data_IF_822617013502
#
_entry.id   IF_822617013502
#
_cell.length_a   1.000
_cell.length_b   1.000
_cell.length_c   1.000
_cell.angle_alpha   90.00
_cell.angle_beta   90.00
_cell.angle_gamma   90.00
#
_symmetry.space_group_name_H-M   'P 1'
#
loop_
_entity.id
_entity.type
_entity.pdbx_description
1 polymer ?
#
# COMPACT_ATOMS: atom_id res chain seq x y z
N UNK A 1 -30.43 8.33 -2.10
CA UNK A 1 -31.78 8.18 -2.47
C UNK A 1 -32.47 9.17 -2.56
N UNK A 2 -33.15 9.74 -3.54
CA UNK A 2 -34.22 11.19 -4.01
C UNK A 2 -35.12 11.13 -4.46
N UNK A 3 -36.56 11.46 -3.36
CA UNK A 3 -37.48 11.26 -3.58
C UNK A 3 -38.07 12.48 -4.27
N UNK A 4 -38.83 12.68 -5.09
CA UNK A 4 -40.29 13.46 -5.61
C UNK A 4 -41.61 13.99 -4.69
N UNK A 5 -41.91 14.65 -3.64
CA UNK A 5 -42.72 14.58 -2.90
C UNK A 5 -44.28 15.82 -3.16
N UNK A 6 -43.63 17.14 -3.63
CA UNK A 6 -45.02 17.73 -3.66
C UNK A 6 -43.84 18.98 -4.91
N UNK A 7 -45.09 19.30 -5.25
CA UNK A 7 -44.56 20.51 -6.35
C UNK A 7 -45.84 21.61 -6.38
N UNK A 8 -45.46 23.04 -5.85
CA UNK A 8 -46.34 24.07 -6.00
C UNK A 8 -45.78 25.18 -7.19
N UNK A 9 -46.45 26.00 -7.64
CA UNK A 9 -46.47 27.19 -8.03
C UNK A 9 -45.03 27.42 -8.45
N UNK A 10 -44.15 27.92 -6.96
CA UNK A 10 -42.48 28.50 -6.81
C UNK A 10 -41.73 27.69 -6.62
N UNK A 11 -41.63 26.28 -6.27
CA UNK A 11 -40.77 25.12 -5.52
C UNK A 11 -41.22 23.57 -5.90
N UNK A 12 -40.26 22.90 -6.31
CA UNK A 12 -40.28 20.89 -5.62
C UNK A 12 -39.59 21.06 -4.74
N UNK A 13 -40.46 19.87 -3.90
CA UNK A 13 -40.06 19.37 -2.64
C UNK A 13 -39.57 18.11 -2.59
N UNK A 14 -38.38 17.86 -2.04
CA UNK A 14 -37.82 16.45 -2.57
C UNK A 14 -37.15 15.50 -1.11
N UNK A 15 -37.59 14.80 -0.88
CA UNK A 15 -36.66 14.00 -0.20
C UNK A 15 -35.02 13.52 -0.42
N UNK A 16 -34.46 13.75 0.71
CA UNK A 16 -33.04 13.50 0.26
C UNK A 16 -32.50 12.46 1.48
N UNK A 17 -32.52 10.92 1.14
CA UNK A 17 -32.19 10.04 2.41
C UNK A 17 -30.77 9.76 1.63
N UNK A 18 -29.75 10.04 2.77
CA UNK A 18 -28.30 8.91 2.82
C UNK A 18 -28.23 7.62 2.51
N UNK A 19 -27.95 6.86 2.04
CA UNK A 19 -28.01 5.29 2.22
C UNK A 19 -26.46 4.74 1.68
N UNK A 20 -26.43 3.58 2.86
CA UNK A 20 -25.11 2.72 2.26
C UNK A 20 -25.27 2.08 1.09
N UNK A 21 -23.47 1.94 0.56
CA UNK A 21 -23.88 0.97 -0.59
C UNK A 21 -24.58 -0.48 -0.41
N UNK A 22 -24.31 -1.11 0.76
CA UNK A 22 -25.03 -2.26 1.23
C UNK A 22 -26.63 -2.06 0.69
N UNK A 23 -27.04 -0.92 1.34
CA UNK A 23 -28.26 -0.13 1.22
C UNK A 23 -28.73 0.12 -0.39
N UNK A 24 -27.59 0.64 -1.01
CA UNK A 24 -27.98 1.21 -2.63
C UNK A 24 -28.35 -0.99 -3.06
N UNK A 25 -27.37 -1.42 -2.92
CA UNK A 25 -27.60 -2.52 -3.60
C UNK A 25 -29.01 -3.49 -3.61
N UNK A 26 -29.84 -3.23 -2.30
CA UNK A 26 -30.63 -3.56 -2.02
C UNK A 26 -31.35 -2.87 -2.56
N UNK A 27 -31.77 -1.98 -2.50
CA UNK A 27 -32.88 -1.25 -3.49
C UNK A 27 -32.78 -1.12 -5.12
N UNK A 28 -31.48 -1.20 -6.04
CA UNK A 28 -31.19 -1.50 -6.97
C UNK A 28 -31.67 -3.20 -7.61
N UNK A 29 -31.90 -4.08 -6.50
CA UNK A 29 -32.56 -5.42 -6.61
C UNK A 29 -33.76 -5.57 -6.04
N UNK A 30 -34.17 -4.53 -5.81
CA UNK A 30 -35.55 -4.66 -5.29
C UNK A 30 -36.07 -5.27 -4.09
N UNK A 31 -35.19 -5.47 -2.91
CA UNK A 31 -35.37 -6.20 -1.54
C UNK A 31 -35.53 -5.08 -0.93
N UNK A 32 -35.35 -3.69 -1.42
CA UNK A 32 -35.84 -2.56 -0.30
C UNK A 32 -36.88 -1.49 -0.95
N UNK A 33 -38.25 -1.23 -0.85
CA UNK A 33 -39.36 -0.29 -1.04
C UNK A 33 -38.15 1.21 -0.52
N UNK A 34 -38.72 1.74 -1.93
CA UNK A 34 -38.41 3.45 -1.55
C UNK A 34 -39.01 4.44 -0.82
N UNK A 35 -40.20 3.49 -0.02
CA UNK A 35 -41.30 3.66 1.04
C UNK A 35 -40.11 3.46 2.21
N UNK A 36 -39.24 2.23 2.08
CA UNK A 36 -39.06 1.71 3.57
C UNK A 36 -37.79 2.50 2.98
N UNK A 37 -36.71 2.79 2.44
CA UNK A 37 -35.84 3.85 2.44
C UNK A 37 -35.85 5.11 3.31
N UNK A 38 -37.05 5.58 3.29
CA UNK A 38 -37.37 6.68 3.74
C UNK A 38 -37.88 6.31 5.56
N UNK A 39 -38.82 5.77 5.64
CA UNK A 39 -39.17 5.44 7.20
C UNK A 39 -38.24 4.42 7.95
N UNK A 40 -37.20 4.16 7.25
CA UNK A 40 -35.99 2.86 8.15
C UNK A 40 -34.65 3.75 7.57
N UNK A 41 -34.46 4.85 7.63
CA UNK A 41 -33.20 5.70 6.93
C UNK A 41 -32.19 5.16 7.85
N UNK A 42 -31.41 4.98 7.40
CA UNK A 42 -29.73 4.00 8.50
C UNK A 42 -29.34 5.61 9.55
N UNK A 43 -29.49 6.46 9.33
CA UNK A 43 -29.08 7.45 9.97
C UNK A 43 -30.46 8.39 10.73
N UNK A 44 -31.27 7.52 10.72
CA UNK A 44 -32.47 8.55 11.00
C UNK A 44 -32.88 10.01 10.25
N UNK A 45 -31.99 10.20 9.37
CA UNK A 45 -31.38 11.14 8.56
C UNK A 45 -32.44 11.28 7.39
N UNK A 46 -33.13 12.04 7.12
CA UNK A 46 -33.89 12.69 5.60
C UNK A 46 -33.87 14.50 6.19
N UNK A 47 -33.39 14.85 4.64
CA UNK A 47 -33.50 15.94 3.94
C UNK A 47 -34.61 16.25 3.71
N UNK A 48 -35.58 17.27 3.42
CA UNK A 48 -35.93 18.29 2.76
C UNK A 48 -35.42 19.17 2.42
N UNK A 49 -35.54 19.16 0.83
CA UNK A 49 -35.02 19.90 -0.19
C UNK A 49 -35.97 20.60 -1.25
N UNK A 50 -35.89 21.85 -1.15
CA UNK A 50 -36.74 22.61 -2.13
C UNK A 50 -36.13 23.40 -3.09
N UNK A 51 -36.42 22.99 -4.09
CA UNK A 51 -35.75 23.47 -5.90
C UNK A 51 -36.81 24.61 -6.10
N UNK A 52 -36.35 25.89 -6.31
CA UNK A 52 -37.19 27.20 -7.02
C UNK A 52 -37.66 27.13 -8.38
N UNK A 53 -38.42 27.45 -9.05
CA UNK A 53 -39.16 27.28 -10.18
C UNK A 53 -38.59 28.08 -10.97
N UNK A 54 -38.12 29.10 -10.56
CA UNK A 54 -37.66 30.59 -11.09
C UNK A 54 -36.43 30.76 -11.32
N UNK A 55 -35.75 32.06 -11.67
CA UNK A 55 -34.62 33.22 -11.56
C UNK A 55 -34.02 32.47 -10.46
N UNK A 56 -34.17 32.44 -9.03
CA UNK A 56 -34.03 32.62 -7.56
C UNK A 56 -32.95 31.06 -7.75
N UNK A 57 -32.33 30.90 -7.19
CA UNK A 57 -31.43 29.47 -7.31
C UNK A 57 -30.98 29.87 -6.14
N UNK A 58 -31.82 29.75 -4.59
CA UNK A 58 -31.24 29.53 -3.58
C UNK A 58 -32.12 28.05 -3.19
N UNK A 59 -31.41 27.02 -3.26
CA UNK A 59 -32.07 25.85 -2.81
C UNK A 59 -32.19 25.71 -0.91
N UNK A 60 -33.38 25.94 -0.47
CA UNK A 60 -33.61 25.94 0.75
C UNK A 60 -33.28 24.20 1.38
N UNK A 61 -32.55 23.59 2.21
CA UNK A 61 -32.38 22.27 2.93
C UNK A 61 -32.76 22.53 4.57
N UNK A 62 -33.45 21.40 4.63
CA UNK A 62 -34.20 21.22 6.10
C UNK A 62 -33.92 19.92 6.52
N UNK A 63 -33.79 19.54 7.58
CA UNK A 63 -33.64 18.39 8.64
C UNK A 63 -34.84 18.06 8.27
N UNK A 64 -35.46 16.73 8.49
CA UNK A 64 -37.09 16.08 8.76
C UNK A 64 -36.66 15.05 9.98
N UNK A 65 -37.84 15.81 11.05
CA UNK A 65 -37.75 14.09 11.75
C UNK A 65 -38.97 13.08 10.94
N UNK A 66 -38.35 11.83 11.16
CA UNK A 66 -39.06 10.28 10.90
C UNK A 66 -40.55 10.78 11.12
N UNK A 67 -41.25 11.19 12.23
CA UNK A 67 -42.13 11.74 13.44
C UNK A 67 -42.73 12.58 12.12
N UNK A 68 -42.61 13.74 11.60
CA UNK A 68 -43.23 14.62 11.48
C UNK A 68 -43.14 14.60 9.32
N UNK A 69 -42.96 13.37 8.92
CA UNK A 69 -43.48 12.47 7.71
C UNK A 69 -44.95 12.16 7.47
N UNK A 70 -45.30 12.64 6.79
CA UNK A 70 -47.10 12.03 6.75
C UNK A 70 -47.21 11.12 5.29
N UNK A 71 -48.21 10.56 5.44
CA UNK A 71 -48.27 9.29 4.67
C UNK A 71 -48.47 9.72 3.57
N UNK A 72 -49.11 11.10 3.05
CA UNK A 72 -49.36 11.86 1.35
C UNK A 72 -48.17 12.23 0.84
N UNK A 73 -46.68 11.94 1.93
CA UNK A 73 -45.62 12.58 1.22
C UNK A 73 -44.92 11.12 1.34
N UNK A 74 -45.02 9.94 1.50
CA UNK A 74 -44.57 9.16 1.27
C UNK A 74 -45.11 8.00 -0.15
N UNK A 75 -43.99 7.12 -0.75
CA UNK A 75 -44.36 6.66 -2.15
C UNK A 75 -45.21 5.58 -0.89
N UNK A 76 -46.00 4.74 -2.60
CA UNK A 76 -46.69 3.79 -1.88
C UNK A 76 -46.32 2.60 -1.31
N UNK A 77 -46.58 1.53 -0.56
CA UNK A 77 -45.90 0.56 0.18
C UNK A 77 -45.17 -0.17 -0.48
N UNK A 78 -46.01 -0.60 -2.19
CA UNK A 78 -44.94 -1.50 -2.98
C UNK A 78 -44.23 -0.58 -3.97
N UNK A 79 -43.69 0.48 -3.68
CA UNK A 79 -42.89 1.15 -4.32
C UNK A 79 -41.09 0.58 -4.56
N UNK A 80 -40.97 -0.39 -5.28
CA UNK A 80 -39.61 -0.65 -5.82
C UNK A 80 -39.03 -0.43 -6.92
N UNK A 81 -37.51 0.33 -7.09
CA UNK A 81 -36.86 0.73 -8.22
C UNK A 81 -36.98 -0.99 -9.19
N UNK A 82 -37.83 -0.45 -10.11
CA UNK A 82 -37.81 -0.98 -11.54
C UNK A 82 -36.39 -0.80 -12.50
N UNK A 83 -35.33 -2.18 -12.57
CA UNK A 83 -34.34 -1.37 -13.80
C UNK A 83 -34.45 -2.27 -14.64
N UNK A 84 -34.17 -1.40 -16.18
CA UNK A 84 -34.61 -2.28 -17.37
C UNK A 84 -33.26 -3.05 -17.76
N UNK A 85 -32.21 -2.69 -16.79
CA UNK A 85 -30.86 -3.96 -16.76
C UNK A 85 -30.77 -4.20 -15.54
N UNK A 86 -29.80 -5.35 -15.76
CA UNK A 86 -29.25 -6.01 -14.15
C UNK A 86 -28.70 -5.49 -12.86
N UNK A 87 -29.28 -5.37 -11.96
CA UNK A 87 -28.49 -4.50 -11.37
C UNK A 87 -27.07 -4.91 -10.91
N UNK A 88 -26.03 -3.68 -10.37
CA UNK A 88 -24.86 -4.26 -10.70
C UNK A 88 -24.54 -5.08 -8.86
N UNK A 89 -23.64 -5.67 -8.98
CA UNK A 89 -23.47 -6.41 -7.89
C UNK A 89 -22.27 -6.13 -6.59
N UNK A 90 -21.39 -5.45 -7.01
CA UNK A 90 -21.04 -4.27 -6.23
C UNK A 90 -21.21 -3.01 -5.86
N UNK A 91 -21.31 -3.09 -4.40
CA UNK A 91 -21.73 -1.17 -4.51
C UNK A 91 -20.50 -0.39 -5.08
N UNK A 92 -21.01 1.14 -5.20
CA UNK A 92 -20.12 2.01 -5.72
C UNK A 92 -19.11 2.35 -4.67
N UNK A 93 -17.67 2.63 -5.02
CA UNK A 93 -16.78 3.21 -4.30
C UNK A 93 -16.96 4.19 -3.58
N UNK A 94 -17.07 3.82 -2.19
CA UNK A 94 -17.16 5.45 -0.99
C UNK A 94 -15.70 5.96 -1.23
N UNK A 95 -15.76 7.38 -1.35
CA UNK A 95 -14.80 8.07 -1.00
C UNK A 95 -13.43 7.68 -0.09
N UNK A 96 -12.63 7.41 -0.41
CA UNK A 96 -11.00 7.12 0.55
C UNK A 96 -10.46 7.69 1.54
N UNK A 97 -10.46 9.09 1.63
CA UNK A 97 -10.13 10.50 2.52
C UNK A 97 -11.19 10.42 3.15
N UNK A 98 -12.84 10.23 3.05
CA UNK A 98 -13.59 10.82 3.95
C UNK A 98 -14.13 9.40 5.08
N UNK A 99 -13.85 7.65 3.86
CA UNK A 99 -13.67 7.07 5.17
C UNK A 99 -12.65 6.97 5.63
N UNK A 100 -11.47 7.19 5.56
CA UNK A 100 -10.27 7.21 6.36
C UNK A 100 -10.54 8.48 7.59
N UNK A 101 -11.00 9.38 6.99
CA UNK A 101 -11.44 10.25 8.62
C UNK A 101 -12.29 9.70 9.18
N UNK A 102 -13.50 9.21 8.48
CA UNK A 102 -14.73 8.53 9.70
C UNK A 102 -14.46 7.34 10.23
N UNK A 103 -13.70 6.87 9.31
CA UNK A 103 -13.33 5.74 10.77
C UNK A 103 -11.80 5.72 11.36
N UNK A 104 -11.27 7.01 11.47
CA UNK A 104 -9.86 6.37 12.17
C UNK A 104 -9.14 5.57 11.95
N UNK A 105 -8.85 5.70 10.53
CA UNK A 105 -8.28 4.35 10.15
C UNK A 105 -7.70 4.35 8.69
N UNK A 106 -6.72 4.08 8.65
CA UNK A 106 -5.95 4.25 7.44
C UNK A 106 -6.72 3.13 6.56
N UNK A 107 -6.90 3.74 4.91
CA UNK A 107 -7.53 3.31 4.35
C UNK A 107 -6.60 2.79 2.91
N UNK A 108 -6.90 1.78 2.23
CA UNK A 108 -6.11 1.46 1.12
C UNK A 108 -7.14 0.80 0.22
N UNK A 109 -7.06 1.44 -0.84
CA UNK A 109 -8.15 0.78 -1.78
C UNK A 109 -7.21 0.30 -3.08
N UNK A 110 -7.74 -0.97 -3.46
CA UNK A 110 -6.66 -1.19 -4.24
C UNK A 110 -7.80 -1.81 -5.50
N UNK A 111 -7.48 -1.38 -6.54
CA UNK A 111 -8.40 -1.57 -8.16
C UNK A 111 -7.54 -2.44 -8.88
N UNK A 112 -7.97 -3.55 -9.23
CA UNK A 112 -7.47 -4.63 -10.62
C UNK A 112 -8.44 -4.59 -11.45
N UNK A 113 -7.78 -4.09 -12.72
CA UNK A 113 -8.06 -4.00 -13.81
C UNK A 113 -7.68 -5.04 -14.94
N UNK A 114 -8.47 -6.16 -15.27
CA UNK A 114 -7.93 -7.45 -16.02
C UNK A 114 -8.06 -7.21 -17.81
N UNK A 115 -7.33 -7.10 -18.14
CA UNK A 115 -7.64 -6.87 -19.59
C UNK A 115 -9.05 -7.18 -20.30
N UNK A 116 -10.00 -6.23 -21.11
CA UNK A 116 -11.06 -6.16 -21.70
C UNK A 116 -12.54 -6.98 -21.12
N UNK A 117 -12.34 -7.04 -19.91
CA UNK A 117 -13.62 -7.60 -19.20
C UNK A 117 -13.88 -6.77 -18.15
N UNK A 118 -15.50 -5.68 -17.97
CA UNK A 118 -15.78 -5.35 -17.48
C UNK A 118 -16.93 -5.82 -16.76
N UNK A 119 -16.01 -7.22 -16.14
CA UNK A 119 -16.78 -8.34 -15.20
C UNK A 119 -16.41 -7.33 -13.91
N UNK A 120 -17.14 -7.73 -12.90
CA UNK A 120 -17.20 -7.39 -11.23
C UNK A 120 -16.56 -8.68 -10.57
N UNK A 121 -16.29 -9.26 -11.41
CA UNK A 121 -15.46 -10.91 -10.77
C UNK A 121 -13.69 -10.45 -11.42
N UNK A 122 -13.16 -11.33 -10.32
CA UNK A 122 -11.72 -11.53 -10.49
C UNK A 122 -11.47 -13.30 -9.73
N UNK A 123 -10.49 -13.63 -10.88
CA UNK A 123 -9.57 -14.55 -9.94
C UNK A 123 -8.97 -14.89 -8.56
N UNK A 124 -9.54 -16.04 -7.77
CA UNK A 124 -9.81 -16.13 -6.86
C UNK A 124 -8.30 -16.08 -6.10
N UNK A 125 -7.27 -16.91 -6.97
CA UNK A 125 -6.09 -16.86 -6.89
C UNK A 125 -5.16 -15.71 -6.96
N UNK A 126 -5.42 -14.78 -7.69
CA UNK A 126 -5.20 -13.34 -8.19
C UNK A 126 -5.19 -12.63 -7.08
N UNK A 127 -6.54 -12.81 -6.67
CA UNK A 127 -6.85 -11.45 -5.71
C UNK A 127 -6.23 -11.98 -4.12
N UNK A 128 -6.10 -13.76 -3.73
CA UNK A 128 -5.60 -13.91 -2.89
C UNK A 128 -4.03 -13.30 -2.73
N UNK A 129 -3.21 -13.70 -3.94
CA UNK A 129 -1.77 -13.58 -4.07
C UNK A 129 -1.69 -11.59 -3.80
N UNK A 130 -2.76 -10.73 -4.32
CA UNK A 130 -2.34 -9.50 -4.10
C UNK A 130 -2.43 -9.19 -2.86
N UNK A 131 -3.83 -9.75 -2.28
CA UNK A 131 -3.43 -9.33 -0.62
C UNK A 131 -2.80 -9.75 0.48
N UNK A 132 -2.14 -11.03 0.01
CA UNK A 132 -1.03 -11.55 1.02
C UNK A 132 -0.06 -10.68 0.76
N UNK A 133 0.43 -10.31 -0.74
CA UNK A 133 1.62 -10.05 -1.49
C UNK A 133 1.44 -8.43 -0.29
N UNK A 134 0.69 -7.97 -0.94
CA UNK A 134 0.17 -6.20 0.01
C UNK A 134 0.62 -6.59 1.46
N UNK A 135 -0.24 -7.35 2.17
CA UNK A 135 0.05 -7.73 4.02
C UNK A 135 1.33 -7.81 4.16
N UNK A 136 2.36 -8.61 3.21
CA UNK A 136 3.93 -8.63 3.48
C UNK A 136 4.82 -7.69 3.04
N UNK A 137 4.14 -6.72 2.18
CA UNK A 137 4.66 -5.52 1.71
C UNK A 137 5.12 -4.25 2.95
N UNK A 138 3.56 -4.40 3.89
CA UNK A 138 3.36 -3.79 4.73
C UNK A 138 4.10 -4.23 6.03
N UNK A 139 4.23 -5.20 5.92
CA UNK A 139 5.43 -6.05 6.88
C UNK A 139 6.61 -5.65 6.78
N UNK A 140 7.25 -5.52 5.79
CA UNK A 140 8.60 -5.52 5.26
C UNK A 140 9.09 -4.54 5.01
N UNK A 141 8.03 -3.31 4.92
CA UNK A 141 8.40 -2.13 4.50
C UNK A 141 8.39 -1.52 6.09
N UNK A 142 7.30 -1.77 7.05
CA UNK A 142 7.30 -1.49 8.54
C UNK A 142 8.65 -1.94 9.03
N UNK A 143 9.18 -3.00 8.67
CA UNK A 143 10.54 -3.49 9.56
C UNK A 143 11.54 -2.65 8.89
N UNK A 144 12.26 -2.18 10.19
CA UNK A 144 13.45 -1.26 9.31
C UNK A 144 14.71 -2.77 9.91
N UNK A 145 14.72 -3.91 9.81
CA UNK A 145 15.54 -5.41 9.62
C UNK A 145 16.06 -5.39 8.32
N UNK A 146 17.34 -5.24 8.27
CA UNK A 146 18.14 -5.61 7.07
C UNK A 146 18.42 -7.23 6.81
N UNK A 147 17.85 -7.97 7.72
CA UNK A 147 17.54 -9.76 7.81
C UNK A 147 17.13 -9.94 6.50
N UNK A 148 17.69 -10.67 5.72
CA UNK A 148 16.51 -11.66 4.67
C UNK A 148 16.09 -12.44 5.36
N UNK A 149 16.35 -12.81 6.92
CA UNK A 149 16.03 -14.18 7.31
C UNK A 149 14.89 -13.99 8.54
N UNK A 150 14.09 -14.79 9.02
CA UNK A 150 13.55 -14.87 10.59
C UNK A 150 12.21 -13.73 10.38
N UNK A 151 11.24 -14.46 11.46
CA UNK A 151 10.09 -14.30 11.29
C UNK A 151 9.88 -12.53 11.27
N UNK A 152 9.43 -11.89 11.38
CA UNK A 152 8.97 -10.27 11.45
C UNK A 152 8.51 -10.24 13.28
N UNK A 153 8.93 -9.20 13.67
CA UNK A 153 8.43 -8.71 14.95
C UNK A 153 7.21 -8.76 15.04
N UNK A 154 6.47 -9.02 16.07
CA UNK A 154 5.22 -9.32 16.88
C UNK A 154 4.45 -7.86 16.42
N UNK A 155 5.25 -6.76 16.93
CA UNK A 155 5.00 -5.54 17.01
C UNK A 155 4.91 -4.84 15.64
N UNK A 156 5.91 -5.02 15.13
CA UNK A 156 5.69 -4.88 13.64
C UNK A 156 4.80 -5.52 13.22
N UNK A 157 4.39 -7.05 13.13
CA UNK A 157 2.92 -7.41 12.59
C UNK A 157 1.70 -6.57 12.88
N UNK A 158 1.58 -6.14 14.11
CA UNK A 158 0.31 -5.74 15.11
C UNK A 158 0.10 -4.35 14.51
N UNK A 159 1.55 -3.33 14.33
CA UNK A 159 1.03 -1.63 13.56
C UNK A 159 1.05 -1.78 12.35
N UNK A 160 1.46 -3.34 11.66
CA UNK A 160 1.09 -3.13 10.29
C UNK A 160 -0.18 -3.68 9.61
N UNK A 161 -1.15 -4.44 10.54
CA UNK A 161 -1.98 -5.34 10.28
C UNK A 161 -2.52 -4.85 9.09
N UNK A 162 -3.16 -4.98 8.55
CA UNK A 162 -4.43 -4.69 7.24
C UNK A 162 -5.72 -5.53 7.52
N UNK A 163 -6.94 -5.18 7.55
CA UNK A 163 -8.19 -6.06 7.36
C UNK A 163 -8.76 -5.49 6.20
N UNK A 164 -9.07 -6.37 4.96
CA UNK A 164 -10.48 -6.48 4.38
C UNK A 164 -11.70 -5.71 4.54
N UNK A 165 -12.28 -4.68 4.26
CA UNK A 165 -13.23 -4.54 4.92
C UNK A 165 -14.75 -4.06 3.63
N UNK A 166 -14.09 -4.45 2.72
CA UNK A 166 -15.47 -4.48 1.90
C UNK A 166 -14.22 -4.58 0.40
N UNK A 167 -15.61 -4.95 -0.97
CA UNK A 167 -15.28 -4.74 -2.29
C UNK A 167 -16.25 -3.82 -2.58
N UNK A 168 -16.15 -3.32 -3.82
CA UNK A 168 -16.29 -2.38 -4.22
C UNK A 168 -16.15 -2.08 -6.31
N UNK A 169 -17.03 -1.50 -7.14
CA UNK A 169 -17.43 -1.67 -8.14
C UNK A 169 -16.35 -0.39 -8.95
N UNK A 170 -15.05 -1.02 -9.41
CA UNK A 170 -13.92 -1.06 -10.39
C UNK A 170 -12.85 -1.17 -11.08
N UNK A 171 -14.17 -1.88 -12.10
CA UNK A 171 -13.64 -3.45 -12.46
C UNK A 171 -13.25 -4.61 -11.44
N UNK A 172 -12.65 -4.70 -10.67
CA UNK A 172 -12.64 -5.10 -9.59
C UNK A 172 -11.79 -4.54 -8.20
N UNK A 173 -12.62 -4.09 -7.47
CA UNK A 173 -11.94 -2.84 -6.33
C UNK A 173 -12.24 -3.97 -4.97
N UNK A 174 -11.02 -3.53 -4.02
CA UNK A 174 -10.79 -4.20 -2.56
C UNK A 174 -10.56 -2.92 -1.65
N UNK A 175 -11.55 -2.76 -0.56
CA UNK A 175 -10.66 -1.71 0.80
C UNK A 175 -10.13 -2.68 1.76
N UNK A 176 -9.11 -1.84 1.76
CA UNK A 176 -8.14 -2.81 3.05
C UNK A 176 -8.14 -1.35 4.11
N UNK A 177 -8.33 -1.70 5.96
CA UNK A 177 -8.16 -0.44 6.60
C UNK A 177 -7.17 -0.99 7.44
N UNK A 178 -6.39 -0.34 7.78
CA UNK A 178 -5.72 -0.56 9.08
C UNK A 178 -6.03 -1.33 10.34
N UNK A 179 -5.54 -2.33 11.08
CA UNK A 179 -6.23 -2.65 12.44
C UNK A 179 -6.12 -1.73 13.73
N UNK A 180 -5.13 -0.98 13.68
CA UNK A 180 -5.24 0.00 14.31
C UNK A 180 -5.80 1.51 14.18
N UNK A 181 -6.46 2.33 14.73
CA UNK A 181 -6.80 3.51 14.84
C UNK A 181 -5.83 4.93 15.18
N UNK A 182 -6.47 5.84 14.90
CA UNK A 182 -5.46 7.05 15.07
C UNK A 182 -5.06 6.83 16.76
N UNK A 183 -4.23 7.59 16.62
CA UNK A 183 -3.49 8.26 18.06
C UNK A 183 -3.83 9.45 18.45
N UNK A 184 -3.46 10.69 19.37
CA UNK A 184 -3.66 11.77 19.58
C UNK A 184 -3.53 12.71 18.82
N UNK A 185 -2.50 12.57 17.59
CA UNK A 185 -1.67 13.15 16.68
C UNK A 185 -2.22 12.62 15.07
N UNK A 186 -3.87 11.72 15.06
CA UNK A 186 -4.11 11.61 13.92
C UNK A 186 -3.41 10.71 13.22
N UNK A 187 -2.39 10.20 13.16
CA UNK A 187 -2.31 8.37 12.20
C UNK A 187 -2.07 7.88 13.11
N UNK A 188 -2.32 6.25 12.53
CA UNK A 188 -2.40 5.37 13.20
C UNK A 188 -1.08 4.84 13.20
N UNK A 189 -0.80 3.77 13.70
CA UNK A 189 0.83 3.00 13.74
C UNK A 189 1.05 2.90 12.03
N UNK A 190 0.29 2.26 11.46
CA UNK A 190 0.57 1.55 10.08
C UNK A 190 0.82 3.20 9.02
N UNK A 191 0.23 4.02 9.78
CA UNK A 191 0.29 5.29 8.38
C UNK A 191 1.87 5.57 7.64
N UNK A 192 2.71 5.56 8.76
CA UNK A 192 4.18 5.45 7.97
C UNK A 192 4.93 5.10 7.00
N UNK A 193 4.41 3.48 7.01
CA UNK A 193 4.61 2.33 6.61
C UNK A 193 3.71 2.31 5.44
N UNK A 194 2.62 2.91 5.28
CA UNK A 194 1.77 3.15 4.39
C UNK A 194 1.83 3.92 3.45
N UNK A 195 2.56 5.12 3.81
CA UNK A 195 3.07 5.97 3.31
C UNK A 195 4.38 5.81 2.07
N UNK A 196 5.30 5.06 2.98
CA UNK A 196 6.37 4.45 2.20
C UNK A 196 6.08 3.71 1.25
N UNK A 197 4.99 2.93 1.12
CA UNK A 197 5.02 1.68 0.36
C UNK A 197 3.51 2.37 -1.09
N UNK A 198 3.12 3.55 -0.62
CA UNK A 198 2.44 4.41 -1.24
C UNK A 198 3.57 5.31 -2.13
N UNK A 199 5.09 5.68 -2.25
CA UNK A 199 6.10 6.05 -2.57
C UNK A 199 6.69 4.83 -3.39
N UNK A 200 6.68 3.77 -3.12
CA UNK A 200 7.12 2.49 -4.02
C UNK A 200 6.31 2.61 -5.28
N UNK A 201 5.12 2.70 -4.74
CA UNK A 201 3.97 2.27 -6.60
C UNK A 201 4.20 3.98 -6.94
N UNK A 202 4.41 5.12 -6.58
CA UNK A 202 4.43 6.25 -7.16
C UNK A 202 5.56 6.26 -7.50
N UNK A 203 6.81 6.00 -7.23
CA UNK A 203 8.32 5.73 -7.81
C UNK A 203 8.34 5.07 -9.01
N UNK A 204 7.60 3.72 -9.01
CA UNK A 204 7.59 3.05 -10.29
C UNK A 204 7.44 2.95 -12.06
N UNK A 205 6.84 3.94 -12.08
CA UNK A 205 6.77 4.25 -13.78
C UNK A 205 7.89 5.38 -14.16
N UNK A 206 8.57 6.05 -12.92
CA UNK A 206 10.16 6.64 -13.16
C UNK A 206 11.38 6.09 -12.80
N UNK A 207 12.57 5.47 -13.68
CA UNK A 207 13.07 4.72 -13.35
C UNK A 207 14.19 5.29 -12.54
N UNK A 208 14.59 6.43 -12.33
CA UNK A 208 15.85 6.70 -11.46
C UNK A 208 15.12 6.82 -10.03
N UNK A 209 14.06 7.17 -9.97
CA UNK A 209 13.07 7.58 -8.53
C UNK A 209 12.69 6.08 -8.21
N UNK A 210 12.54 5.32 -8.92
CA UNK A 210 12.16 3.68 -8.64
C UNK A 210 13.42 2.87 -7.88
N UNK A 211 14.43 3.27 -8.98
CA UNK A 211 15.94 2.78 -8.26
C UNK A 211 16.33 3.00 -6.76
N UNK A 212 15.82 4.53 -6.40
CA UNK A 212 16.23 5.31 -5.46
C UNK A 212 15.38 4.76 -4.11
N UNK A 213 14.23 4.21 -4.22
CA UNK A 213 13.19 4.14 -3.34
C UNK A 213 13.62 2.62 -2.98
N UNK A 214 14.12 1.75 -4.01
CA UNK A 214 14.20 0.06 -4.28
C UNK A 214 15.31 0.22 -3.25
N UNK A 215 16.48 0.91 -2.88
CA UNK A 215 17.50 0.89 -2.53
C UNK A 215 17.66 0.95 -0.98
N UNK A 216 16.52 1.47 -0.82
CA UNK A 216 15.98 2.38 0.80
C UNK A 216 15.42 0.84 1.48
N UNK A 217 15.02 -0.30 0.27
CA UNK A 217 14.13 -1.31 0.79
C UNK A 217 14.66 -2.18 1.51
N UNK A 218 14.97 -3.37 2.49
CA UNK A 218 14.94 -4.31 2.93
C UNK A 218 14.87 -5.59 1.47
N UNK A 219 15.65 -6.82 1.44
CA UNK A 219 15.72 -7.82 0.75
C UNK A 219 13.84 -8.34 0.12
N UNK A 220 13.60 -8.29 1.62
CA UNK A 220 12.05 -9.07 2.17
C UNK A 220 11.36 -8.26 1.16
N UNK A 221 11.27 -7.36 0.91
CA UNK A 221 10.52 -6.03 0.34
C UNK A 221 10.70 -6.27 -0.82
N UNK A 222 11.66 -5.99 -1.39
CA UNK A 222 12.06 -6.14 -2.79
C UNK A 222 11.46 -7.55 -3.56
N UNK A 223 11.75 -8.82 -2.36
CA UNK A 223 11.01 -9.66 -3.24
C UNK A 223 9.60 -9.76 -3.16
N UNK A 224 8.83 -9.53 -2.27
CA UNK A 224 7.37 -9.59 -1.96
C UNK A 224 6.78 -8.68 -2.77
N UNK A 225 7.54 -7.36 -3.48
CA UNK A 225 6.93 -6.39 -4.48
C UNK A 225 7.47 -7.40 -5.63
N UNK A 226 8.27 -7.90 -5.63
CA UNK A 226 8.58 -8.44 -7.45
C UNK A 226 7.49 -9.46 -7.57
N UNK A 227 7.57 -10.33 -6.19
CA UNK A 227 6.20 -10.92 -6.57
C UNK A 227 4.58 -11.06 -7.11
N UNK A 228 4.80 -9.99 -6.40
CA UNK A 228 3.53 -8.90 -6.77
C UNK A 228 3.46 -8.46 -8.17
N UNK A 229 4.39 -7.73 -8.43
CA UNK A 229 4.18 -7.36 -10.00
C UNK A 229 4.48 -8.41 -11.11
N UNK A 230 5.05 -9.45 -10.52
CA UNK A 230 5.53 -10.31 -11.61
C UNK A 230 3.71 -11.43 -11.41
N UNK A 231 2.82 -11.89 -10.87
CA UNK A 231 1.64 -11.93 -10.63
C UNK A 231 0.97 -10.80 -11.48
N UNK A 232 0.91 -9.57 -11.26
CA UNK A 232 0.26 -8.74 -11.86
C UNK A 232 0.10 -8.46 -13.26
N UNK A 233 1.86 -8.77 -14.02
CA UNK A 233 2.23 -8.98 -15.73
C UNK A 233 1.57 -10.75 -15.80
N UNK A 234 2.20 -11.58 -15.36
CA UNK A 234 0.99 -13.03 -15.71
C UNK A 234 -0.30 -13.00 -15.96
N UNK A 235 -0.55 -12.42 -15.19
CA UNK A 235 -2.28 -12.25 -15.30
C UNK A 235 -2.81 -10.98 -16.23
N UNK A 236 -1.99 -10.11 -17.07
CA UNK A 236 -1.99 -9.06 -17.71
C UNK A 236 -3.22 -7.90 -17.00
N UNK A 237 -2.88 -7.78 -15.75
CA UNK A 237 -3.80 -6.73 -14.96
C UNK A 237 -2.75 -5.65 -14.48
N UNK A 238 -3.49 -4.66 -14.96
CA UNK A 238 -3.50 -3.59 -14.03
C UNK A 238 -3.81 -2.87 -13.02
N UNK A 239 -3.01 -2.12 -11.94
CA UNK A 239 -3.35 -1.95 -10.25
C UNK A 239 -3.99 -0.47 -10.02
N UNK A 240 -4.36 -0.11 -9.83
CA UNK A 240 -4.50 1.28 -9.06
C UNK A 240 -4.47 0.88 -7.65
N UNK A 241 -3.73 1.86 -6.91
CA UNK A 241 -3.68 1.95 -5.28
C UNK A 241 -3.89 3.49 -4.73
N UNK A 242 -4.38 3.74 -3.94
CA UNK A 242 -5.08 4.26 -3.43
C UNK A 242 -5.20 4.74 -1.85
N UNK A 243 -4.33 5.73 -1.18
CA UNK A 243 -4.28 5.45 0.04
C UNK A 243 -5.05 6.87 1.00
N UNK A 244 -5.41 6.40 1.86
CA UNK A 244 -5.43 8.05 2.87
C UNK A 244 -5.33 7.89 4.55
N UNK A 245 -4.90 8.73 5.03
CA UNK A 245 -5.15 8.43 6.45
C UNK A 245 -5.97 9.44 7.13
N UNK A 246 -5.98 9.26 8.48
CA UNK A 246 -7.39 9.94 9.19
C UNK A 246 -7.04 11.18 9.87
N UNK A 247 -5.85 11.94 9.27
CA UNK A 247 -5.25 13.41 8.80
C UNK A 247 -5.26 13.38 7.53
N UNK A 248 -5.89 13.06 6.66
CA UNK A 248 -6.48 13.79 5.32
C UNK A 248 -5.34 13.83 4.53
N UNK A 249 -3.85 13.18 4.71
CA UNK A 249 -2.77 12.93 3.89
C UNK A 249 -3.81 11.88 2.75
N UNK A 250 -2.95 12.03 1.68
CA UNK A 250 -3.37 11.29 0.23
C UNK A 250 -2.33 11.07 -1.16
N UNK A 251 -2.33 9.64 -1.32
CA UNK A 251 -1.75 9.43 -2.66
C UNK A 251 -2.43 8.53 -3.07
N UNK A 252 -1.99 8.62 -4.78
CA UNK A 252 -2.74 7.23 -5.48
C UNK A 252 -1.47 7.00 -6.37
N UNK A 253 -1.59 6.30 -6.89
CA UNK A 253 -0.59 4.85 -8.09
C UNK A 253 -1.28 4.60 -8.86
N UNK A 254 -1.31 4.05 -10.29
CA UNK A 254 -1.84 3.83 -11.32
C UNK A 254 -0.15 2.75 -11.88
N UNK A 255 -0.44 1.36 -11.90
CA UNK A 255 0.58 0.57 -13.03
C UNK A 255 -0.21 0.06 -14.09
N UNK A 256 0.50 0.38 -15.12
CA UNK A 256 -0.17 -0.31 -16.28
C UNK A 256 1.07 -1.58 -16.35
N UNK A 257 0.74 -2.27 -17.60
CA UNK A 257 1.81 -3.51 -18.19
C UNK A 257 2.86 -3.04 -18.38
N UNK A 258 3.28 -2.15 -19.03
CA UNK A 258 4.54 -1.15 -19.28
C UNK A 258 5.25 -0.99 -18.37
N UNK A 259 4.56 -0.15 -17.27
CA UNK A 259 4.84 0.31 -15.79
C UNK A 259 5.99 -1.21 -15.11
N UNK A 260 5.02 -2.23 -14.97
CA UNK A 260 4.88 -3.16 -14.30
C UNK A 260 6.47 -4.19 -14.92
N UNK A 261 6.55 -4.45 -16.29
CA UNK A 261 7.61 -5.13 -17.14
C UNK A 261 8.70 -4.58 -16.61
N UNK A 262 8.96 -3.13 -16.86
CA UNK A 262 10.23 -2.32 -16.83
C UNK A 262 10.75 -2.24 -15.31
N UNK A 263 9.63 -2.69 -14.20
CA UNK A 263 9.59 -2.56 -12.75
C UNK A 263 10.19 -3.50 -12.44
N UNK A 264 10.00 -4.78 -13.04
CA UNK A 264 10.61 -6.02 -13.09
C UNK A 264 11.83 -6.51 -13.60
N UNK A 265 12.10 -5.58 -14.62
CA UNK A 265 13.07 -5.75 -15.07
C UNK A 265 14.49 -4.98 -14.21
N UNK A 266 13.88 -4.25 -13.50
CA UNK A 266 15.16 -3.43 -12.58
C UNK A 266 15.11 -4.61 -11.47
N UNK A 267 13.96 -5.12 -10.97
CA UNK A 267 14.35 -5.67 -9.51
C UNK A 267 15.08 -6.52 -9.52
N UNK A 268 15.13 -7.45 -11.02
CA UNK A 268 15.68 -8.92 -11.56
C UNK A 268 17.31 -8.50 -10.93
N UNK A 269 17.59 -7.39 -11.16
CA UNK A 269 19.40 -6.66 -11.70
C UNK A 269 19.98 -6.25 -10.00
N UNK A 270 18.77 -6.22 -9.37
CA UNK A 270 18.94 -5.25 -8.12
C UNK A 270 20.13 -6.15 -7.42
N UNK A 271 20.70 -5.51 -6.61
CA UNK A 271 22.06 -6.00 -5.57
C UNK A 271 22.03 -5.28 -4.40
N UNK A 272 22.35 -6.29 -3.31
CA UNK A 272 22.43 -4.95 -2.24
C UNK A 272 23.61 -5.29 -1.86
N UNK A 273 24.10 -3.94 -1.19
CA UNK A 273 25.48 -3.61 -0.23
C UNK A 273 25.31 -3.54 0.78
N UNK A 274 26.03 -4.38 1.93
CA UNK A 274 25.95 -4.35 3.33
C UNK A 274 27.95 -4.25 3.66
N UNK A 275 27.90 -3.24 4.16
CA UNK A 275 29.44 -2.48 4.66
C UNK A 275 29.62 -2.64 6.56
N UNK A 276 30.54 -3.39 6.75
CA UNK A 276 30.95 -3.58 8.44
C UNK A 276 32.20 -3.78 8.52
N UNK A 277 32.51 -2.69 9.96
CA UNK A 277 33.91 -3.26 10.12
C UNK A 277 33.53 -4.00 11.16
N UNK A 278 34.85 -5.07 11.32
CA UNK A 278 35.48 -6.26 12.06
C UNK A 278 36.93 -5.66 12.31
N UNK A 279 36.87 -6.17 13.52
CA UNK A 279 37.89 -5.52 14.02
C UNK A 279 38.81 -7.36 14.13
N UNK A 280 39.64 -7.78 13.60
CA UNK A 280 41.03 -9.31 13.60
C UNK A 280 41.65 -9.26 13.89
N UNK A 281 42.17 -10.18 15.01
CA UNK A 281 43.12 -11.01 15.86
C UNK A 281 43.69 -11.76 14.91
N UNK A 282 45.52 -11.87 14.23
CA UNK A 282 46.18 -12.30 13.63
C UNK A 282 47.10 -12.43 12.89
N UNK A 283 47.77 -12.67 12.09
CA UNK A 283 48.98 -12.75 11.61
C UNK A 283 48.82 -12.66 10.40
N UNK A 284 49.33 -11.33 10.05
CA UNK A 284 49.39 -10.58 8.69
C UNK A 284 51.08 -11.89 8.11
N UNK A 285 50.50 -12.50 6.90
CA UNK A 285 51.13 -13.14 6.47
C UNK A 285 52.14 -12.55 4.79
N UNK A 286 51.60 -11.83 4.37
CA UNK A 286 52.08 -11.07 3.15
C UNK A 286 51.16 -9.61 3.02
N UNK A 287 51.60 -9.17 2.12
CA UNK A 287 51.41 -7.32 1.61
C UNK A 287 51.84 -7.65 0.28
N UNK A 288 51.36 -7.41 -0.59
CA UNK A 288 51.55 -6.95 -2.28
C UNK A 288 51.50 -5.82 -2.49
N UNK A 289 52.31 -4.63 -2.22
CA UNK A 289 52.61 -3.10 -2.77
C UNK A 289 52.38 -2.80 -4.07
N UNK A 290 52.64 -3.57 -4.72
CA UNK A 290 51.60 -3.27 -6.14
C UNK A 290 50.92 -3.46 -7.19
N UNK A 291 49.88 -4.56 -5.79
CA UNK A 291 48.88 -4.81 -6.14
C UNK A 291 47.57 -4.38 -5.08
N UNK A 292 48.11 -3.77 -3.97
CA UNK A 292 47.71 -3.34 -2.63
C UNK A 292 46.64 -4.44 -2.21
N UNK A 293 47.21 -5.14 -2.05
CA UNK A 293 46.95 -6.28 -1.83
C UNK A 293 47.55 -6.95 -0.36
N UNK A 294 46.56 -7.43 0.54
CA UNK A 294 47.22 -8.25 2.11
C UNK A 294 46.63 -9.75 1.93
N UNK A 295 47.01 -10.54 2.97
CA UNK A 295 46.56 -11.60 3.25
C UNK A 295 47.34 -12.02 4.72
N UNK A 296 45.70 -12.19 5.49
CA UNK A 296 45.63 -12.24 6.69
C UNK A 296 45.43 -13.89 7.65
N UNK A 297 45.96 -14.24 8.33
CA UNK A 297 45.42 -15.19 8.57
C UNK A 297 44.87 -15.08 10.48
N UNK A 298 43.68 -15.03 10.92
CA UNK A 298 42.75 -15.30 11.52
C UNK A 298 43.24 -16.03 12.79
N UNK A 299 42.91 -15.65 14.11
CA UNK A 299 43.02 -16.46 15.27
C UNK A 299 41.88 -17.72 15.15
N UNK A 300 40.64 -17.66 14.54
CA UNK A 300 40.08 -18.69 14.25
C UNK A 300 40.36 -19.49 12.97
N UNK A 301 41.19 -19.49 12.43
CA UNK A 301 41.56 -20.11 11.20
C UNK A 301 41.08 -19.59 10.25
N UNK A 302 40.17 -18.56 10.06
CA UNK A 302 39.79 -17.73 8.80
C UNK A 302 40.91 -17.08 7.82
N UNK A 303 41.17 -17.26 6.45
CA UNK A 303 41.92 -16.71 5.53
C UNK A 303 41.81 -15.40 5.44
N UNK A 304 41.51 -14.54 5.55
CA UNK A 304 41.42 -12.99 5.79
C UNK A 304 41.78 -12.29 3.73
N UNK A 305 41.65 -12.37 2.76
CA UNK A 305 42.64 -11.09 1.99
C UNK A 305 41.46 -10.59 1.24
N UNK A 306 42.07 -9.39 0.36
CA UNK A 306 41.66 -7.88 -0.02
C UNK A 306 42.62 -6.72 -0.42
N UNK A 307 42.37 -5.91 -0.12
CA UNK A 307 42.37 -4.69 -0.52
C UNK A 307 43.13 -3.84 0.57
N UNK A 308 44.38 -3.05 0.37
CA UNK A 308 44.82 -2.63 1.25
C UNK A 308 44.19 -0.85 1.34
N UNK A 309 43.47 -0.21 2.35
CA UNK A 309 43.13 0.77 2.26
C UNK A 309 44.29 2.26 2.22
N UNK A 310 43.41 3.17 2.10
CA UNK A 310 44.28 4.75 1.22
C UNK A 310 45.24 4.63 2.51
N UNK A 311 45.07 4.78 3.70
CA UNK A 311 45.30 5.13 5.44
C UNK A 311 46.93 4.54 5.26
N UNK A 312 47.16 3.50 4.93
CA UNK A 312 47.86 2.35 4.98
C UNK A 312 48.84 2.32 3.61
N UNK A 313 48.59 2.51 2.70
CA UNK A 313 49.13 2.55 1.30
C UNK A 313 51.00 2.95 1.45
N UNK A 314 51.08 3.93 2.21
CA UNK A 314 52.44 4.59 2.38
C UNK A 314 53.63 3.94 3.97
N UNK A 315 52.94 3.12 4.61
CA UNK A 315 53.25 2.40 5.32
C UNK A 315 54.18 1.62 4.76
N UNK A 316 55.04 1.02 5.84
CA UNK A 316 56.35 -0.03 5.89
C UNK A 316 55.60 -1.09 6.47
N UNK A 317 55.61 -2.65 5.54
CA UNK A 317 55.09 -3.48 6.28
C UNK A 317 56.29 -4.85 6.83
N UNK A 318 56.06 -5.44 7.51
CA UNK A 318 56.93 -6.22 8.17
C UNK A 318 56.06 -7.35 8.08
N UNK A 319 56.28 -8.58 7.46
CA UNK A 319 55.63 -9.82 7.52
C UNK A 319 56.53 -11.06 8.02
N UNK A 320 56.28 -12.10 8.02
CA UNK A 320 54.90 -12.32 8.79
C UNK A 320 54.93 -11.34 10.44
N UNK A 321 53.56 -11.11 10.73
CA UNK A 321 53.71 -10.13 12.19
C UNK A 321 52.53 -10.27 12.70
N UNK A 322 52.31 -10.76 14.18
CA UNK A 322 51.05 -10.42 14.75
C UNK A 322 50.38 -9.34 14.81
N UNK A 323 49.08 -9.03 14.30
CA UNK A 323 48.66 -7.99 14.40
C UNK A 323 47.12 -7.80 14.73
N UNK A 324 46.41 -6.99 15.38
CA UNK A 324 45.12 -6.66 15.77
C UNK A 324 44.64 -5.34 14.23
N UNK A 325 43.80 -5.98 13.40
CA UNK A 325 43.42 -5.42 12.37
C UNK A 325 41.97 -5.04 12.36
N UNK A 326 41.61 -3.24 11.98
CA UNK A 326 40.37 -3.01 11.76
C UNK A 326 40.60 -3.21 9.74
N UNK A 327 39.72 -4.16 9.71
CA UNK A 327 38.81 -4.48 8.63
C UNK A 327 37.74 -4.19 8.11
N UNK A 328 36.94 -3.56 7.06
CA UNK A 328 36.30 -3.13 5.90
C UNK A 328 35.45 -4.39 5.09
N UNK A 329 34.48 -5.23 5.91
CA UNK A 329 33.70 -6.12 5.04
C UNK A 329 32.92 -5.41 4.33
N UNK A 330 32.64 -5.79 3.22
CA UNK A 330 31.91 -4.65 2.20
C UNK A 330 31.07 -6.47 1.15
N UNK A 331 30.13 -6.94 1.70
CA UNK A 331 29.53 -8.04 1.07
C UNK A 331 28.08 -7.29 0.13
N UNK A 332 28.20 -7.79 -1.33
CA UNK A 332 27.35 -7.51 -2.19
C UNK A 332 26.42 -8.33 -2.49
N UNK A 333 25.45 -8.72 -2.27
CA UNK A 333 24.34 -9.27 -2.14
C UNK A 333 23.72 -9.58 -3.40
N UNK A 334 23.36 -10.24 -4.30
CA UNK A 334 22.19 -10.02 -5.47
C UNK A 334 20.99 -10.65 -4.64
N UNK A 335 20.02 -9.77 -5.04
CA UNK A 335 18.56 -9.92 -3.97
C UNK A 335 17.80 -11.48 -4.87
N UNK A 336 17.93 -11.55 -6.11
CA UNK A 336 17.82 -12.75 -6.33
C UNK A 336 17.87 -14.42 -6.64
N UNK A 337 19.17 -14.46 -6.57
CA UNK A 337 19.99 -15.56 -7.19
C UNK A 337 20.76 -15.89 -5.79
N UNK A 338 20.93 -14.79 -4.45
CA UNK A 338 21.14 -15.15 -3.44
C UNK A 338 22.66 -15.73 -3.06
N UNK A 339 23.10 -14.63 -4.32
CA UNK A 339 25.07 -15.35 -4.71
C UNK A 339 25.59 -13.73 -3.82
N UNK A 340 26.34 -14.03 -2.81
CA UNK A 340 27.20 -13.56 -2.30
C UNK A 340 28.84 -13.04 -2.83
N UNK A 341 29.48 -11.96 -2.86
CA UNK A 341 30.53 -11.35 -2.97
C UNK A 341 31.04 -10.51 -1.92
N UNK A 342 31.88 -10.93 -1.26
CA UNK A 342 32.39 -10.82 -0.22
C UNK A 342 33.86 -10.09 -0.76
N UNK A 343 34.34 -8.48 -0.09
CA UNK A 343 35.49 -8.07 -0.26
C UNK A 343 35.83 -7.31 0.42
N UNK A 344 37.09 -7.45 1.48
CA UNK A 344 37.93 -6.41 2.59
C UNK A 344 38.67 -5.54 2.41
N UNK A 345 38.55 -4.88 3.09
CA UNK A 345 39.71 -3.38 2.91
C UNK A 345 39.97 -3.22 3.78
N UNK A 346 41.57 -3.24 4.10
CA UNK A 346 42.16 -3.06 5.28
C UNK A 346 42.50 -1.87 5.87
N UNK A 347 41.86 -1.42 6.80
CA UNK A 347 41.52 0.22 7.66
C UNK A 347 43.27 0.70 8.52
N UNK A 348 42.73 -0.03 9.40
CA UNK A 348 44.73 0.19 10.22
C UNK A 348 45.17 -1.04 10.27
N UNK A 349 46.00 -0.72 11.21
CA UNK A 349 46.74 -2.18 12.16
C UNK A 349 47.51 -1.80 12.96
N UNK A 350 47.34 -2.35 14.37
CA UNK A 350 47.62 -2.41 15.53
C UNK A 350 48.84 -3.35 16.39
#
# INVERSE_FOLDING_TARGET
MVNWIDTNSNSDTWFYVPVSGTRYLLILNGKVSLRDCILHSENKLVLEVRTPKGQDNTVEINYRELSSIVEEELPDPDSFLELDQQAPTLPPREDTTMTATRSGRDVLDISLNVSDQHSNEIDAELLGEVLITTQNLAYYVGSNTTSSRGPVARDIINANKLKASGFFAASFGVRLKSDTVQGLFGDTDASSTLEKLMELFEATPEEEKFRTVVKGLSIRAIKSYYTLLNKLDNEDTRIKVEWASPNQKYKEALLDSGNIKKAIDILIKETKTEVKQIEVKGILVGVNTDSNKFYLHAEDDEHISGIIGDSLRDQQFVVPVKVKALVEQKTEIHVFTEEEKTTYTLITLE
#
